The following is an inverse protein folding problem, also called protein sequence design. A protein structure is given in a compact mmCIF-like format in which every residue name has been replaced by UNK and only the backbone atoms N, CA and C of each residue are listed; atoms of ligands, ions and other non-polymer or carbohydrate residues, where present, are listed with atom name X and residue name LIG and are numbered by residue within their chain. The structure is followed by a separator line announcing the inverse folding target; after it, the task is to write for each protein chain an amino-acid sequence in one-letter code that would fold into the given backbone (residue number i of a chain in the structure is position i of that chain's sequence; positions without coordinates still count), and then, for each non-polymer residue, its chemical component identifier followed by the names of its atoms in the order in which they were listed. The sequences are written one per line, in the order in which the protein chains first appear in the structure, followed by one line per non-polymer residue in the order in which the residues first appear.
data_IF_922435770369
#
_entry.id   IF_922435770369
#
_cell.length_a   1.000
_cell.length_b   1.000
_cell.length_c   1.000
_cell.angle_alpha   90.00
_cell.angle_beta   90.00
_cell.angle_gamma   90.00
#
_symmetry.space_group_name_H-M   'P 1'
#
loop_
_entity.id
_entity.type
_entity.pdbx_description
1 polymer ?
#
# COMPACT_ATOMS: atom_id res chain seq x y z
N UNK A 1 19.13 -2.46 19.07
CA UNK A 1 20.61 -2.28 19.44
C UNK A 1 20.65 -0.94 19.54
N UNK A 2 19.86 0.04 18.80
CA UNK A 2 20.04 1.34 18.82
C UNK A 2 18.70 2.09 20.37
N UNK A 3 18.11 1.88 20.78
CA UNK A 3 17.63 2.28 22.15
C UNK A 3 18.62 2.39 23.37
N UNK A 4 18.83 0.63 23.27
CA UNK A 4 19.82 0.65 24.42
C UNK A 4 21.29 1.27 24.52
N UNK A 5 22.17 1.71 23.39
CA UNK A 5 22.93 2.51 23.36
C UNK A 5 22.51 3.93 23.64
N UNK A 6 21.56 4.29 23.52
CA UNK A 6 21.55 6.05 23.61
C UNK A 6 20.53 6.12 25.05
N UNK A 7 20.19 5.13 25.37
CA UNK A 7 19.67 4.86 27.23
C UNK A 7 20.97 4.74 28.17
N UNK A 8 22.14 4.28 27.56
CA UNK A 8 23.48 4.38 28.27
C UNK A 8 24.14 5.51 28.34
N UNK A 9 23.72 6.48 26.91
CA UNK A 9 25.18 7.93 26.74
C UNK A 9 24.41 8.67 27.64
N UNK A 10 22.99 8.70 27.75
CA UNK A 10 22.06 10.26 28.22
C UNK A 10 21.39 9.44 29.48
N UNK A 11 21.51 8.56 30.10
CA UNK A 11 20.94 8.37 31.28
C UNK A 11 21.63 7.11 32.32
N UNK A 12 21.63 7.25 33.82
CA UNK A 12 22.05 6.64 34.94
C UNK A 12 22.07 5.81 35.19
N UNK A 13 21.96 4.41 35.84
CA UNK A 13 21.58 3.97 36.26
C UNK A 13 20.10 4.19 37.52
N UNK A 14 18.86 3.35 37.27
CA UNK A 14 18.19 4.17 38.54
C UNK A 14 16.97 5.45 37.08
N UNK A 15 18.09 5.72 36.52
CA UNK A 15 16.94 7.01 35.73
C UNK A 15 16.17 6.57 35.12
N UNK A 16 14.89 7.60 34.80
CA UNK A 16 13.63 7.31 34.18
C UNK A 16 13.30 7.25 32.38
N UNK A 17 13.57 6.59 31.76
CA UNK A 17 13.25 6.83 30.29
C UNK A 17 11.76 7.17 30.52
N UNK A 18 11.80 8.50 29.26
CA UNK A 18 10.54 8.76 28.19
C UNK A 18 10.11 8.47 26.86
N UNK A 19 9.23 7.47 26.52
CA UNK A 19 9.36 7.70 25.10
C UNK A 19 7.76 7.56 24.77
N UNK A 20 7.98 8.44 24.06
CA UNK A 20 6.20 9.00 23.87
C UNK A 20 5.82 8.77 22.54
N UNK A 21 6.62 7.79 21.43
CA UNK A 21 6.09 6.42 21.04
C UNK A 21 6.75 4.98 20.87
N UNK A 22 6.13 4.62 21.64
CA UNK A 22 6.55 3.01 22.36
C UNK A 22 6.62 1.93 21.41
N UNK A 23 5.93 2.29 20.72
CA UNK A 23 5.39 1.06 19.52
C UNK A 23 5.70 0.04 19.91
N UNK A 24 6.34 -1.12 19.63
CA UNK A 24 6.41 -2.59 20.20
C UNK A 24 7.36 -2.51 21.79
N UNK A 25 7.37 -1.17 22.63
CA UNK A 25 8.09 -1.58 23.66
C UNK A 25 9.45 -1.99 23.67
N UNK A 26 10.25 -1.91 22.51
CA UNK A 26 11.83 -1.98 22.43
C UNK A 26 12.44 -1.30 23.53
N UNK A 27 12.00 -0.21 23.73
CA UNK A 27 12.96 1.02 24.43
C UNK A 27 12.43 0.57 25.95
N UNK A 28 11.26 0.48 26.49
CA UNK A 28 11.23 -0.36 27.81
C UNK A 28 12.06 -1.33 28.00
N UNK A 29 12.19 -2.36 26.96
CA UNK A 29 12.39 -3.92 27.28
C UNK A 29 14.49 -3.48 27.62
N UNK A 30 14.87 -2.28 26.50
CA UNK A 30 15.85 -1.80 27.23
C UNK A 30 16.77 -1.18 28.13
N UNK A 31 15.48 -0.10 28.66
CA UNK A 31 15.70 -0.02 30.35
C UNK A 31 15.56 -0.70 30.69
N UNK A 32 14.77 -1.63 30.76
CA UNK A 32 14.64 -3.05 32.09
C UNK A 32 16.31 -3.56 31.98
N UNK A 33 16.14 -4.23 30.78
CA UNK A 33 17.91 -4.62 31.00
C UNK A 33 19.15 -3.56 31.37
N UNK A 34 18.55 -2.70 31.32
CA UNK A 34 19.78 -1.59 31.82
C UNK A 34 19.56 -1.40 33.20
N UNK A 35 18.84 -2.10 34.58
CA UNK A 35 18.17 -1.11 35.21
C UNK A 35 17.93 0.24 35.57
N UNK A 36 17.08 0.63 34.64
CA UNK A 36 16.25 1.86 34.48
C UNK A 36 14.76 1.89 34.61
N UNK A 37 14.16 2.42 34.73
CA UNK A 37 12.62 3.34 35.08
C UNK A 37 12.26 2.90 33.09
N UNK A 38 10.98 2.92 32.81
CA UNK A 38 10.41 3.65 31.53
C UNK A 38 9.12 3.96 31.68
N UNK A 39 8.66 4.90 31.27
CA UNK A 39 7.51 5.09 31.08
C UNK A 39 7.17 5.47 28.95
N UNK A 40 6.16 5.21 28.66
CA UNK A 40 6.02 5.23 27.05
C UNK A 40 4.09 5.48 26.99
N UNK A 41 4.11 6.22 25.67
CA UNK A 41 2.81 6.05 25.23
C UNK A 41 2.66 5.51 24.36
N UNK A 42 1.64 4.74 23.73
CA UNK A 42 1.33 4.01 22.62
C UNK A 42 -0.32 4.39 22.52
N UNK A 43 -0.72 4.70 20.87
CA UNK A 43 -2.27 5.06 20.43
C UNK A 43 -2.71 4.15 20.01
N UNK A 44 -2.06 3.15 19.41
CA UNK A 44 -2.29 1.99 19.04
C UNK A 44 -2.43 0.53 19.58
N UNK A 45 -3.76 0.19 20.36
CA UNK A 45 -4.20 -1.03 21.20
C UNK A 45 -3.88 -2.34 20.47
N UNK A 46 -3.14 -2.62 19.38
CA UNK A 46 -2.44 -3.77 18.50
C UNK A 46 -1.65 -3.59 18.87
N UNK A 47 -0.98 -2.95 19.86
CA UNK A 47 0.61 -3.46 19.90
C UNK A 47 0.54 -3.77 21.82
N UNK A 48 -0.32 -3.78 22.07
CA UNK A 48 -0.60 -4.10 23.63
C UNK A 48 -0.22 -5.53 24.30
N UNK A 49 -0.39 -6.25 23.26
CA UNK A 49 0.00 -8.06 23.65
C UNK A 49 1.34 -7.67 23.01
N UNK A 50 2.12 -7.30 22.22
CA UNK A 50 3.40 -7.35 21.63
C UNK A 50 4.00 -6.82 22.88
N UNK A 51 4.13 -5.68 23.13
CA UNK A 51 4.45 -4.83 24.64
C UNK A 51 4.43 -6.25 25.45
N UNK A 52 3.18 -6.43 26.38
CA UNK A 52 2.75 -7.67 27.07
C UNK A 52 3.87 -8.62 26.94
N UNK A 53 3.96 -9.62 25.68
CA UNK A 53 4.75 -10.10 25.01
C UNK A 53 6.30 -10.14 25.56
N UNK A 54 6.70 -8.44 25.19
CA UNK A 54 8.29 -8.72 24.54
C UNK A 54 8.50 -7.89 26.20
N UNK A 55 7.67 -7.38 27.28
CA UNK A 55 8.17 -7.39 28.54
C UNK A 55 7.90 -8.02 29.54
N UNK A 56 7.48 -9.58 29.15
CA UNK A 56 7.12 -10.51 29.54
C UNK A 56 6.38 -11.01 31.21
N UNK A 57 5.31 -9.46 30.67
CA UNK A 57 4.03 -9.55 31.82
C UNK A 57 3.85 -11.01 32.68
N UNK A 58 3.34 -12.03 31.41
CA UNK A 58 2.63 -12.81 31.56
C UNK A 58 3.52 -14.26 32.03
N UNK A 59 4.80 -13.97 32.36
CA UNK A 59 5.50 -15.04 33.31
C UNK A 59 6.16 -14.80 34.47
N UNK A 60 5.00 -15.42 35.16
CA UNK A 60 5.22 -15.88 36.76
C UNK A 60 6.87 -16.38 37.12
N UNK A 61 7.60 -15.44 37.23
CA UNK A 61 9.07 -15.67 37.59
C UNK A 61 9.19 -15.40 39.10
N UNK A 62 9.39 -16.30 39.82
CA UNK A 62 9.21 -16.03 41.29
C UNK A 62 10.67 -15.03 41.73
N UNK A 63 10.85 -14.21 41.21
CA UNK A 63 11.99 -13.14 41.36
C UNK A 63 11.95 -12.01 40.20
N UNK A 64 10.51 -11.79 39.81
CA UNK A 64 10.20 -10.53 38.90
C UNK A 64 10.46 -9.34 39.79
N UNK A 65 11.90 -8.73 39.48
CA UNK A 65 12.25 -7.86 39.90
C UNK A 65 11.66 -6.67 39.31
N UNK A 66 10.85 -5.94 38.73
CA UNK A 66 10.04 -5.12 37.89
C UNK A 66 8.57 -5.07 37.80
N UNK A 67 8.34 -3.86 38.55
CA UNK A 67 6.49 -3.85 38.71
C UNK A 67 6.12 -3.00 37.08
N UNK A 68 5.02 -3.47 36.63
CA UNK A 68 4.21 -2.98 35.26
C UNK A 68 2.72 -1.81 35.77
N UNK A 69 2.66 -0.82 35.49
CA UNK A 69 1.54 -0.51 35.19
C UNK A 69 0.63 0.04 34.15
N UNK A 70 -0.11 -0.51 33.68
CA UNK A 70 -0.89 -0.33 32.22
C UNK A 70 -2.11 0.56 32.45
N UNK A 71 -1.92 1.77 31.78
CA UNK A 71 -2.83 2.66 31.95
C UNK A 71 -3.69 3.02 30.86
N UNK A 72 -4.75 2.92 30.51
CA UNK A 72 -5.88 2.93 29.49
C UNK A 72 -6.23 4.46 29.84
N UNK A 73 -5.81 5.49 28.97
CA UNK A 73 -6.23 6.69 28.86
C UNK A 73 -8.35 6.75 28.10
N UNK A 74 -9.10 7.55 29.26
CA UNK A 74 -10.49 7.43 28.49
C UNK A 74 -10.91 8.49 27.45
N UNK A 75 -11.51 8.08 26.70
CA UNK A 75 -11.72 8.96 25.57
C UNK A 75 -12.34 9.68 25.84
N UNK A 76 -11.07 11.40 25.02
CA UNK A 76 -12.02 12.44 25.37
C UNK A 76 -13.27 12.63 24.78
N UNK A 77 -14.09 13.56 25.05
CA UNK A 77 -14.98 13.68 24.25
C UNK A 77 -15.27 15.07 23.90
N UNK A 78 -14.31 15.36 23.74
CA UNK A 78 -13.64 16.98 23.01
C UNK A 78 -12.92 17.15 21.95
N UNK A 79 -13.97 17.65 20.72
CA UNK A 79 -13.50 17.94 19.48
C UNK A 79 -12.35 18.89 19.35
N UNK A 80 -11.05 18.10 19.38
CA UNK A 80 -9.91 18.94 19.30
C UNK A 80 -10.15 20.37 18.39
N UNK A 81 -10.81 19.91 17.21
CA UNK A 81 -11.28 20.67 15.59
C UNK A 81 -11.75 21.55 16.61
N UNK A 82 -12.50 22.04 17.41
CA UNK A 82 -13.15 23.16 18.00
C UNK A 82 -12.22 23.72 18.90
N UNK A 83 -11.88 22.78 20.15
CA UNK A 83 -11.08 23.97 20.94
C UNK A 83 -9.66 24.63 19.85
N UNK A 84 -9.20 23.73 19.01
CA UNK A 84 -8.01 24.56 18.11
C UNK A 84 -9.08 25.49 17.65
N UNK A 85 -10.06 25.94 17.09
CA UNK A 85 -10.91 27.15 16.78
C UNK A 85 -10.55 28.19 17.67
N UNK A 86 -11.36 27.79 19.37
CA UNK A 86 -10.88 29.17 19.98
C UNK A 86 -9.38 29.52 20.25
N UNK A 87 -8.49 28.72 20.24
CA UNK A 87 -6.91 29.60 20.50
C UNK A 87 -7.04 30.80 19.59
N UNK A 88 -6.35 32.13 20.51
CA UNK A 88 -6.35 33.04 19.92
C UNK A 88 -5.32 33.20 18.90
N UNK A 89 -4.49 32.86 18.25
CA UNK A 89 -4.27 32.44 16.95
C UNK A 89 -4.04 30.83 16.64
N UNK A 90 -3.61 30.87 15.18
CA UNK A 90 -4.31 30.10 14.57
C UNK A 90 -3.13 29.98 13.36
N UNK A 91 -2.13 29.56 13.02
CA UNK A 91 -1.57 29.09 12.45
C UNK A 91 -1.63 28.94 10.90
N UNK A 92 -1.90 30.05 9.83
CA UNK A 92 -2.22 29.31 8.35
C UNK A 92 -1.64 29.39 7.68
N UNK A 93 -0.13 28.21 7.35
CA UNK A 93 0.39 28.25 6.49
C UNK A 93 0.19 28.88 4.61
N UNK A 94 1.23 30.37 4.56
CA UNK A 94 0.31 30.80 3.11
C UNK A 94 1.16 29.66 1.97
N UNK A 95 1.78 28.78 2.16
CA UNK A 95 2.49 28.52 1.25
C UNK A 95 1.69 26.44 1.20
N UNK A 96 0.81 26.65 0.56
CA UNK A 96 0.39 25.43 0.17
C UNK A 96 0.92 24.41 -0.27
N UNK A 97 1.83 23.07 0.47
CA UNK A 97 2.84 22.55 -0.52
C UNK A 97 1.78 21.56 -1.08
N UNK A 98 2.26 21.72 -2.29
CA UNK A 98 2.04 21.01 -3.42
C UNK A 98 1.86 19.35 -3.15
N UNK A 99 1.40 18.14 -2.78
CA UNK A 99 1.92 17.06 -2.56
C UNK A 99 1.64 16.13 -3.41
N UNK A 100 3.18 16.71 -4.79
CA UNK A 100 3.28 15.59 -6.09
C UNK A 100 2.80 14.21 -5.86
N UNK A 101 3.19 13.50 -4.44
CA UNK A 101 2.71 11.94 -4.36
C UNK A 101 2.44 12.16 -2.97
N UNK A 102 1.19 11.55 -2.76
CA UNK A 102 0.11 11.10 -1.31
C UNK A 102 0.89 9.91 -1.11
N UNK A 103 2.43 10.07 -0.28
CA UNK A 103 2.81 8.57 0.60
C UNK A 103 2.21 8.11 1.16
N UNK A 104 0.60 8.42 1.64
CA UNK A 104 -0.21 6.78 2.13
C UNK A 104 -0.50 5.89 1.07
N UNK A 105 -0.72 6.74 -0.17
CA UNK A 105 -0.83 5.57 -1.41
C UNK A 105 0.46 4.72 -1.94
N UNK A 106 1.36 5.35 -1.49
CA UNK A 106 2.78 4.02 -1.26
C UNK A 106 3.13 3.44 -0.27
N UNK A 107 2.35 2.72 0.10
CA UNK A 107 2.59 1.85 1.44
C UNK A 107 3.68 0.49 1.20
N UNK A 108 4.63 1.00 1.50
CA UNK A 108 6.24 0.26 2.11
C UNK A 108 6.16 -0.28 3.02
N UNK A 109 4.84 -1.52 3.29
CA UNK A 109 4.79 -2.43 4.26
C UNK A 109 4.47 -2.41 5.56
N UNK A 110 4.09 -0.55 6.14
CA UNK A 110 3.44 -0.27 7.08
C UNK A 110 2.00 -0.91 7.18
N UNK A 111 1.71 -1.59 7.79
CA UNK A 111 0.62 -2.29 8.80
C UNK A 111 -0.33 -1.25 9.49
N UNK A 112 0.15 -0.16 9.79
CA UNK A 112 0.05 0.93 10.99
C UNK A 112 -1.93 1.24 10.71
N UNK A 113 -1.93 1.29 9.10
CA UNK A 113 -3.35 1.59 8.90
C UNK A 113 -4.03 0.34 8.65
N UNK A 114 -5.07 -0.60 9.68
CA UNK A 114 -6.35 -1.70 9.17
C UNK A 114 -6.81 -1.83 8.28
N UNK A 115 -6.69 -0.69 7.09
CA UNK A 115 -7.87 -0.59 5.98
C UNK A 115 -6.91 -1.61 5.52
N UNK A 116 -8.12 -2.35 4.41
CA UNK A 116 -7.97 -3.26 3.81
C UNK A 116 -6.55 -2.60 2.61
N UNK A 117 -5.47 -3.19 2.03
CA UNK A 117 -4.42 -3.16 1.15
C UNK A 117 -5.40 -3.27 -0.35
N UNK A 118 -5.44 -1.69 -0.73
CA UNK A 118 -6.41 -1.79 -1.54
C UNK A 118 -6.32 -3.24 -2.76
N UNK A 119 -7.52 -3.40 -2.54
CA UNK A 119 -8.05 -5.12 -3.26
C UNK A 119 -7.38 -4.84 -4.83
N UNK A 120 -6.81 -5.17 -5.37
CA UNK A 120 -6.60 -5.58 -6.87
C UNK A 120 -8.40 -5.40 -7.39
N UNK A 121 -9.22 -4.27 -7.85
CA UNK A 121 -9.84 -4.41 -8.38
C UNK A 121 -10.68 -4.89 -9.45
N UNK A 122 -11.16 -5.82 -9.25
CA UNK A 122 -12.04 -6.75 -10.06
C UNK A 122 -12.97 -6.42 -10.85
N UNK A 123 -12.81 -6.86 -12.47
CA UNK A 123 -13.54 -6.33 -13.40
C UNK A 123 -14.21 -7.26 -14.15
N UNK A 124 -15.13 -7.40 -15.31
CA UNK A 124 -15.59 -8.00 -15.97
C UNK A 124 -15.67 -7.43 -17.34
N UNK A 125 -15.52 -8.29 -18.34
CA UNK A 125 -15.33 -7.72 -19.84
C UNK A 125 -16.48 -7.49 -20.29
N UNK A 126 -17.32 -6.45 -20.32
CA UNK A 126 -18.41 -6.67 -20.98
C UNK A 126 -18.59 -6.48 -22.58
N UNK A 127 -17.78 -5.84 -23.08
CA UNK A 127 -17.66 -6.00 -24.42
C UNK A 127 -16.47 -5.65 -25.06
N UNK A 128 -16.11 -6.38 -26.35
CA UNK A 128 -14.78 -6.11 -26.85
C UNK A 128 -15.13 -5.28 -28.27
N UNK A 129 -14.59 -3.71 -28.80
CA UNK A 129 -14.39 -3.53 -29.45
C UNK A 129 -13.56 -4.09 -30.87
N UNK A 130 -12.02 -3.99 -29.95
CA UNK A 130 -11.05 -4.12 -30.84
C UNK A 130 -9.54 -4.80 -29.79
N UNK A 131 -8.88 -5.40 -30.52
CA UNK A 131 -7.78 -6.13 -29.95
C UNK A 131 -7.26 -5.50 -29.25
N UNK A 132 -7.59 -4.11 -29.44
CA UNK A 132 -6.61 -2.35 -28.72
C UNK A 132 -7.90 -2.19 -27.32
N UNK A 133 -9.05 -2.85 -27.45
CA UNK A 133 -10.26 -1.90 -26.85
C UNK A 133 -10.97 -2.29 -26.33
N UNK A 134 -11.39 -2.50 -24.90
CA UNK A 134 -12.26 -2.80 -24.61
C UNK A 134 -13.11 -2.32 -23.27
N UNK A 135 -14.39 -2.46 -23.37
CA UNK A 135 -15.69 -2.14 -22.76
C UNK A 135 -15.55 -3.40 -20.91
N UNK A 136 -15.35 -2.34 -20.06
CA UNK A 136 -15.50 -3.22 -18.70
C UNK A 136 -16.90 -2.75 -18.45
N UNK A 137 -17.50 -3.78 -17.17
CA UNK A 137 -18.93 -3.66 -16.56
C UNK A 137 -18.77 -2.34 -16.47
N UNK A 138 -18.30 -1.56 -15.31
CA UNK A 138 -18.96 0.09 -14.71
C UNK A 138 -18.51 0.92 -16.18
N UNK A 139 -18.63 0.52 -17.51
CA UNK A 139 -18.62 1.73 -18.20
C UNK A 139 -16.92 2.25 -18.74
N UNK A 140 -16.57 1.76 -18.27
CA UNK A 140 -14.80 2.16 -18.74
C UNK A 140 -14.38 1.38 -19.73
N UNK A 141 -13.53 2.40 -20.63
CA UNK A 141 -12.89 2.22 -22.02
C UNK A 141 -11.64 2.24 -21.90
N UNK A 142 -10.93 0.94 -21.98
CA UNK A 142 -9.69 1.04 -21.72
C UNK A 142 -9.03 0.03 -23.33
N UNK A 143 -7.57 0.60 -23.36
CA UNK A 143 -6.99 0.33 -23.97
C UNK A 143 -5.74 -0.52 -23.81
N UNK A 144 -5.17 -1.97 -24.48
CA UNK A 144 -4.64 -2.69 -24.06
C UNK A 144 -3.11 -1.77 -24.24
N UNK A 145 -2.45 -1.60 -23.57
CA UNK A 145 -0.78 -1.15 -23.69
C UNK A 145 0.09 -2.10 -24.42
N UNK A 146 1.20 -1.50 -25.55
CA UNK A 146 1.73 -2.46 -26.01
C UNK A 146 1.13 -3.52 -27.20
N UNK A 147 -0.20 -3.54 -27.54
CA UNK A 147 -0.93 -3.93 -28.26
C UNK A 147 -1.27 -3.37 -29.64
N UNK A 148 -0.92 -3.23 -30.44
CA UNK A 148 -1.32 -2.89 -31.74
C UNK A 148 -2.49 -4.03 -33.34
N UNK A 149 -3.43 -3.60 -33.61
CA UNK A 149 -4.33 -4.55 -34.41
C UNK A 149 -3.77 -4.98 -35.02
N UNK A 150 -3.92 -6.01 -36.02
CA UNK A 150 -2.98 -6.73 -37.36
C UNK A 150 -4.49 -7.19 -37.81
N UNK A 151 -5.18 -6.38 -38.76
CA UNK A 151 -6.56 -6.57 -39.79
C UNK A 151 -6.87 -7.77 -40.18
N UNK A 152 -5.87 -8.59 -40.63
CA UNK A 152 -6.03 -10.46 -41.38
C UNK A 152 -6.30 -10.99 -39.78
N UNK A 153 -6.13 -10.95 -38.81
CA UNK A 153 -5.83 -11.43 -37.57
C UNK A 153 -7.00 -11.12 -36.58
N UNK A 154 -7.80 -9.95 -36.90
CA UNK A 154 -8.81 -9.43 -36.24
C UNK A 154 -9.76 -10.01 -35.30
N UNK A 155 -10.49 -11.14 -35.93
CA UNK A 155 -11.69 -11.64 -36.01
C UNK A 155 -10.83 -13.09 -34.71
N UNK A 156 -9.54 -13.68 -35.38
CA UNK A 156 -9.20 -14.46 -34.24
C UNK A 156 -8.85 -14.24 -33.26
N UNK A 157 -7.88 -12.68 -32.53
CA UNK A 157 -7.86 -11.85 -31.16
C UNK A 157 -9.18 -11.59 -30.90
N UNK A 158 -9.89 -11.70 -31.76
CA UNK A 158 -11.64 -11.18 -31.07
C UNK A 158 -11.80 -12.00 -30.19
N UNK A 159 -12.13 -13.35 -31.30
CA UNK A 159 -12.12 -14.80 -30.42
C UNK A 159 -11.64 -15.25 -29.39
N UNK A 160 -10.46 -15.16 -29.12
CA UNK A 160 -9.23 -15.36 -27.81
C UNK A 160 -9.46 -14.61 -27.10
N UNK A 161 -9.89 -13.54 -27.12
CA UNK A 161 -9.98 -12.25 -26.34
C UNK A 161 -11.46 -12.95 -24.89
N UNK A 162 -12.68 -13.64 -26.21
CA UNK A 162 -13.76 -14.01 -25.88
C UNK A 162 -13.85 -15.02 -24.80
N UNK A 163 -13.06 -15.80 -25.34
CA UNK A 163 -12.93 -17.28 -24.63
C UNK A 163 -12.27 -17.28 -23.42
N UNK A 164 -10.83 -16.16 -23.89
CA UNK A 164 -10.45 -15.88 -21.97
C UNK A 164 -11.05 -15.39 -20.87
N UNK A 165 -11.71 -14.46 -21.56
CA UNK A 165 -12.12 -13.57 -20.42
C UNK A 165 -14.18 -13.82 -19.98
N UNK A 166 -14.18 -15.13 -20.98
CA UNK A 166 -15.79 -15.29 -20.80
C UNK A 166 -15.61 -16.11 -19.18
N UNK A 167 -16.42 -15.52 -18.34
CA UNK A 167 -16.74 -15.87 -17.10
C UNK A 167 -15.50 -15.11 -16.21
N UNK A 168 -14.55 -14.49 -16.83
CA UNK A 168 -13.17 -14.35 -15.57
C UNK A 168 -13.37 -12.83 -15.22
N UNK A 169 -12.90 -12.48 -14.27
CA UNK A 169 -12.96 -11.61 -13.51
C UNK A 169 -11.39 -10.80 -13.78
N UNK A 170 -11.19 -10.14 -14.07
CA UNK A 170 -10.09 -9.08 -14.94
C UNK A 170 -9.55 -8.05 -13.82
N UNK A 171 -8.77 -7.36 -13.91
CA UNK A 171 -7.72 -6.18 -12.88
C UNK A 171 -6.65 -5.81 -13.99
N UNK A 172 -6.85 -4.66 -13.86
CA UNK A 172 -5.91 -3.62 -14.58
C UNK A 172 -4.29 -2.91 -13.97
N UNK A 173 -3.14 -2.94 -14.28
CA UNK A 173 -2.03 -2.45 -14.13
C UNK A 173 -1.91 -1.18 -15.20
N UNK A 174 -1.11 -0.30 -14.34
CA UNK A 174 -0.81 0.76 -15.12
C UNK A 174 0.89 1.39 -15.21
N UNK A 175 1.14 1.71 -16.45
CA UNK A 175 2.18 2.16 -16.61
C UNK A 175 2.02 3.87 -16.06
N UNK A 176 3.52 4.28 -16.31
CA UNK A 176 3.62 5.65 -16.06
C UNK A 176 2.42 6.51 -17.29
N UNK A 177 2.43 6.48 -18.39
CA UNK A 177 1.36 6.99 -19.13
C UNK A 177 -0.34 6.23 -18.41
N UNK A 178 -1.06 6.72 -18.47
CA UNK A 178 -2.64 6.08 -18.22
C UNK A 178 -3.58 6.85 -19.16
N UNK A 179 -3.29 7.31 -19.71
CA UNK A 179 -4.34 7.91 -21.05
C UNK A 179 -3.73 8.42 -22.14
N UNK A 180 -4.64 7.73 -23.04
CA UNK A 180 -4.10 8.33 -24.64
C UNK A 180 -4.89 9.90 -24.96
N UNK A 181 -4.30 10.32 -26.10
CA UNK A 181 -4.74 11.38 -26.35
C UNK A 181 -6.36 11.74 -27.02
N UNK A 182 -7.02 10.66 -26.89
CA UNK A 182 -7.96 10.85 -26.74
C UNK A 182 -9.02 10.26 -25.60
N UNK A 183 -8.10 10.24 -24.75
CA UNK A 183 -8.81 9.92 -23.39
C UNK A 183 -9.15 8.31 -22.76
N UNK A 184 -8.82 7.44 -23.61
CA UNK A 184 -9.28 6.07 -23.18
C UNK A 184 -7.97 5.67 -22.08
N UNK A 185 -8.39 5.13 -21.23
CA UNK A 185 -7.56 4.64 -20.40
C UNK A 185 -6.60 3.06 -20.48
N UNK A 186 -5.40 3.88 -20.47
CA UNK A 186 -3.88 2.62 -21.23
C UNK A 186 -3.68 1.62 -19.70
N UNK A 187 -3.73 0.60 -20.29
CA UNK A 187 -3.38 -0.63 -19.29
C UNK A 187 -3.27 -2.07 -19.72
N UNK A 188 -2.19 -2.76 -18.93
CA UNK A 188 -1.97 -3.66 -18.32
C UNK A 188 -3.35 -4.96 -18.06
N UNK A 189 -3.93 -5.96 -19.14
CA UNK A 189 -4.79 -6.61 -18.56
C UNK A 189 -4.33 -8.21 -18.05
N UNK A 190 -4.89 -7.89 -16.35
CA UNK A 190 -4.62 -9.62 -15.89
C UNK A 190 -6.27 -10.25 -15.70
N UNK A 191 -6.24 -11.37 -15.75
CA UNK A 191 -6.60 -12.13 -15.13
C UNK A 191 -6.85 -12.70 -14.36
N UNK A 192 -7.92 -12.91 -13.44
CA UNK A 192 -7.78 -12.89 -11.64
C UNK A 192 -6.79 -14.37 -11.71
N UNK A 193 -6.42 -15.02 -12.23
CA UNK A 193 -5.40 -16.29 -12.25
C UNK A 193 -4.50 -15.55 -12.54
N UNK A 194 -3.81 -14.35 -12.90
CA UNK A 194 -2.47 -13.46 -13.06
C UNK A 194 -1.86 -13.73 -14.39
N UNK A 195 -2.83 -14.67 -15.14
CA UNK A 195 -2.43 -14.64 -16.81
C UNK A 195 -2.64 -13.07 -17.38
N UNK A 196 -1.64 -12.97 -18.23
CA UNK A 196 -1.13 -11.62 -18.95
C UNK A 196 -1.57 -11.57 -19.92
N UNK A 197 -2.54 -11.18 -20.67
CA UNK A 197 -3.49 -10.94 -21.59
C UNK A 197 -2.66 -10.09 -22.75
N UNK A 198 -2.17 -9.10 -22.15
CA UNK A 198 -1.55 -8.19 -23.69
C UNK A 198 -0.09 -9.20 -24.33
N UNK A 199 0.40 -9.71 -23.22
CA UNK A 199 1.70 -10.64 -24.06
C UNK A 199 1.20 -11.48 -24.60
N UNK A 200 0.07 -12.59 -24.06
CA UNK A 200 -0.82 -14.12 -24.80
C UNK A 200 -1.13 -13.35 -26.22
N UNK A 201 -1.99 -11.96 -26.85
CA UNK A 201 -1.82 -11.80 -27.88
C UNK A 201 -0.70 -11.47 -28.59
N UNK A 202 0.50 -11.35 -28.10
CA UNK A 202 1.58 -10.99 -28.92
C UNK A 202 2.18 -12.19 -29.02
N UNK A 203 2.60 -12.95 -28.03
CA UNK A 203 3.32 -14.28 -28.28
C UNK A 203 2.17 -15.16 -29.64
N UNK A 204 0.97 -15.45 -28.91
CA UNK A 204 0.43 -16.26 -30.30
C UNK A 204 0.32 -15.64 -31.69
N UNK A 205 1.11 -14.09 -31.87
CA UNK A 205 0.83 -13.77 -32.89
C UNK A 205 -0.12 -13.24 -33.54
N UNK A 206 -1.31 -12.81 -32.89
CA UNK A 206 -2.75 -12.19 -32.69
C UNK A 206 -2.73 -10.92 -32.91
N UNK A 207 -1.58 -9.84 -32.72
CA UNK A 207 -1.17 -8.34 -32.80
C UNK A 207 0.12 -8.25 -33.06
N UNK A 208 0.35 -7.18 -33.48
CA UNK A 208 1.54 -6.62 -33.44
C UNK A 208 2.16 -5.63 -32.28
N UNK A 209 3.09 -5.82 -31.88
CA UNK A 209 3.83 -4.78 -30.75
C UNK A 209 3.30 -3.18 -31.03
N UNK A 210 2.66 -2.61 -30.29
CA UNK A 210 2.89 -1.05 -30.49
C UNK A 210 4.33 -0.40 -29.95
N UNK A 211 5.08 0.26 -30.86
CA UNK A 211 6.12 0.99 -30.39
C UNK A 211 5.71 2.40 -30.80
N UNK A 212 4.82 3.01 -30.55
CA UNK A 212 4.29 4.27 -30.67
C UNK A 212 4.42 4.90 -28.92
N UNK A 213 4.57 4.24 -28.03
CA UNK A 213 4.78 4.28 -26.58
C UNK A 213 5.83 3.98 -26.26
N UNK A 214 6.61 4.79 -25.01
CA UNK A 214 7.54 3.86 -24.12
C UNK A 214 7.12 3.37 -23.16
N UNK A 215 7.08 1.92 -22.93
CA UNK A 215 6.19 1.64 -21.73
C UNK A 215 7.17 0.08 -21.14
N UNK A 216 7.09 -0.26 -19.63
CA UNK A 216 7.86 -0.84 -18.54
C UNK A 216 8.14 -2.34 -19.92
N UNK A 217 7.24 -2.78 -20.13
CA UNK A 217 7.39 -4.26 -20.90
C UNK A 217 7.87 -4.30 -22.52
N UNK A 218 8.37 -3.09 -23.03
CA UNK A 218 8.38 -2.76 -24.45
C UNK A 218 9.21 -3.35 -25.36
N UNK A 219 10.51 -3.66 -24.49
CA UNK A 219 11.56 -4.79 -24.33
C UNK A 219 11.34 -6.07 -24.59
N UNK A 220 10.69 -6.65 -23.95
CA UNK A 220 10.02 -8.26 -23.34
C UNK A 220 8.69 -8.41 -24.22
N UNK A 221 7.98 -7.19 -24.87
CA UNK A 221 7.26 -7.84 -26.17
C UNK A 221 8.15 -7.62 -27.35
N UNK A 222 8.90 -6.83 -27.32
CA UNK A 222 9.72 -6.86 -29.15
C UNK A 222 10.80 -8.43 -28.75
N UNK A 223 11.13 -8.79 -28.09
CA UNK A 223 11.79 -9.81 -27.62
C UNK A 223 10.83 -11.42 -27.76
N UNK A 224 9.81 -11.32 -28.10
CA UNK A 224 8.53 -12.18 -27.79
C UNK A 224 8.52 -12.91 -29.23
N UNK A 225 8.53 -11.72 -29.99
CA UNK A 225 7.92 -11.69 -31.56
C UNK A 225 9.16 -12.20 -32.36
#
# INVERSE_FOLDING_TARGET
ELPRRLIKMFSFVGDTVLDPFLGSGTTSLAAKNLNRSSVGYEINEDFLPIIEEKLELKQSTFFQAASFDIIKQEKLEKSFKEEIKKLPYIFKDPIAFDKKVDLRKLRFGSKIDSSPSKREVYYTVKEIISPEVLILNNGIKIRLLGVKEKPEKKGAAIQFLTEKTRGQKVFMRFDNIKYDGKKNLLCYLYLSNKTFLNAHLIKNGFVEVDTVFDYKYKSKFLGVV
#
